data_IF_815075397830
#
_entry.id   IF_815075397830
#
_cell.length_a   1.000
_cell.length_b   1.000
_cell.length_c   1.000
_cell.angle_alpha   90.00
_cell.angle_beta   90.00
_cell.angle_gamma   90.00
#
_symmetry.space_group_name_H-M   'P 1'
#
loop_
_entity.id
_entity.type
_entity.pdbx_description
1 polymer ?
#
# COMPACT_ATOMS: atom_id res chain seq x y z
N UNK A 1 -39.57 8.08 37.71
CA UNK A 1 -38.60 8.60 37.05
C UNK A 1 -37.40 7.79 36.75
N UNK A 2 -37.10 6.92 37.91
CA UNK A 2 -35.76 5.61 38.25
C UNK A 2 -35.99 5.12 37.36
N UNK A 3 -37.14 4.20 36.43
CA UNK A 3 -36.54 3.38 35.89
C UNK A 3 -35.95 3.80 34.55
N UNK A 4 -36.40 4.69 33.80
CA UNK A 4 -35.93 5.38 32.57
C UNK A 4 -34.54 5.52 32.75
N UNK A 5 -34.33 6.08 33.74
CA UNK A 5 -32.51 6.55 34.01
C UNK A 5 -31.90 4.95 33.96
N UNK A 6 -32.55 4.48 34.74
CA UNK A 6 -31.55 3.11 34.53
C UNK A 6 -31.60 2.28 33.30
N UNK A 7 -33.02 2.14 32.30
CA UNK A 7 -32.56 1.95 31.27
C UNK A 7 -31.63 2.68 30.40
N UNK A 8 -31.27 3.99 30.68
CA UNK A 8 -30.57 4.66 29.67
C UNK A 8 -29.26 4.10 30.08
N UNK A 9 -28.81 3.87 31.46
CA UNK A 9 -27.67 3.63 31.91
C UNK A 9 -27.03 2.17 31.77
N UNK A 10 -28.00 0.95 31.74
CA UNK A 10 -28.00 -0.92 31.09
C UNK A 10 -27.75 -0.23 29.50
N UNK A 11 -28.27 0.50 28.30
CA UNK A 11 -28.18 0.66 27.33
C UNK A 11 -26.71 1.37 26.97
N UNK A 12 -26.52 2.33 28.01
CA UNK A 12 -25.11 3.01 27.99
C UNK A 12 -24.32 1.90 27.89
N UNK A 13 -23.88 1.29 28.95
CA UNK A 13 -23.18 0.47 29.25
C UNK A 13 -22.86 -0.75 28.55
N UNK A 14 -23.75 -1.25 27.60
CA UNK A 14 -24.12 -2.52 26.81
C UNK A 14 -23.47 -1.80 25.79
N UNK A 15 -23.30 -0.29 25.36
CA UNK A 15 -22.91 0.36 23.86
C UNK A 15 -21.38 0.69 24.27
N UNK A 16 -20.85 0.63 25.32
CA UNK A 16 -19.44 0.88 25.66
C UNK A 16 -18.81 -0.62 25.90
N UNK A 17 -19.89 -1.48 26.38
CA UNK A 17 -19.06 -3.19 26.19
C UNK A 17 -18.99 -3.68 25.08
N UNK A 18 -20.06 -3.20 23.72
CA UNK A 18 -19.92 -3.61 22.50
C UNK A 18 -18.74 -2.92 21.91
N UNK A 19 -18.51 -1.44 22.26
CA UNK A 19 -17.33 -0.39 21.66
C UNK A 19 -15.92 -1.55 22.23
N UNK A 20 -15.65 -2.04 22.96
CA UNK A 20 -14.69 -2.74 23.92
C UNK A 20 -14.32 -3.95 23.21
N UNK A 21 -15.16 -4.42 23.27
CA UNK A 21 -15.45 -5.78 22.75
C UNK A 21 -14.75 -6.18 20.96
N UNK A 22 -15.46 -4.74 20.30
CA UNK A 22 -15.08 -4.57 18.81
C UNK A 22 -13.93 -3.95 19.17
N UNK A 23 -12.65 -2.96 19.63
CA UNK A 23 -11.81 -2.68 20.04
C UNK A 23 -10.60 -3.93 20.20
N UNK A 24 -10.91 -4.79 20.84
CA UNK A 24 -10.08 -5.89 21.30
C UNK A 24 -10.06 -6.67 20.08
N UNK A 25 -11.08 -7.09 19.52
CA UNK A 25 -10.91 -7.84 18.41
C UNK A 25 -10.33 -7.41 17.66
N UNK A 26 -10.27 -6.25 16.86
CA UNK A 26 -9.80 -5.51 16.26
C UNK A 26 -7.93 -4.97 16.27
N UNK A 27 -7.73 -5.40 17.97
CA UNK A 27 -6.20 -5.25 18.30
C UNK A 27 -5.78 -7.13 18.03
N UNK A 28 -6.30 -7.87 17.81
CA UNK A 28 -6.03 -8.91 17.97
C UNK A 28 -6.19 -9.29 16.98
N UNK A 29 -7.10 -9.29 16.04
CA UNK A 29 -7.03 -9.44 13.97
C UNK A 29 -5.69 -8.25 13.52
N UNK A 30 -5.45 -7.16 15.00
CA UNK A 30 -3.90 -6.28 13.73
C UNK A 30 -2.44 -7.18 14.31
N UNK A 31 -2.93 -7.90 15.34
CA UNK A 31 -1.27 -8.62 16.30
C UNK A 31 -1.26 -9.84 14.83
N UNK A 32 -2.43 -10.39 14.90
CA UNK A 32 -2.29 -11.77 14.13
C UNK A 32 -1.64 -11.76 12.49
N UNK A 33 -2.37 -10.43 11.74
CA UNK A 33 -1.41 -9.39 10.25
C UNK A 33 -0.40 -9.36 10.78
N UNK A 34 0.24 -8.61 11.82
CA UNK A 34 1.45 -8.16 12.27
C UNK A 34 2.24 -9.41 12.09
N UNK A 35 2.21 -10.41 12.78
CA UNK A 35 3.08 -11.85 12.63
C UNK A 35 2.78 -12.08 11.47
N UNK A 36 2.08 -12.45 10.40
CA UNK A 36 1.66 -13.10 9.23
C UNK A 36 2.63 -12.54 8.19
N UNK A 37 2.99 -10.93 8.21
CA UNK A 37 2.57 -10.04 7.48
C UNK A 37 4.72 -9.34 7.77
N UNK A 38 5.33 -9.92 9.28
CA UNK A 38 6.61 -9.63 9.92
C UNK A 38 8.03 -9.61 8.63
N UNK A 39 7.78 -10.83 7.84
CA UNK A 39 8.47 -11.32 6.96
C UNK A 39 8.68 -10.76 5.20
N UNK A 40 6.97 -10.23 5.46
CA UNK A 40 6.69 -9.64 4.15
C UNK A 40 7.49 -8.71 3.18
N UNK A 41 8.06 -7.97 2.21
CA UNK A 41 9.12 -6.77 2.06
C UNK A 41 7.90 -6.25 0.72
N UNK A 42 7.08 -6.83 -0.10
CA UNK A 42 6.41 -6.09 -0.72
C UNK A 42 5.16 -7.22 -1.09
N UNK A 43 3.82 -6.25 -1.75
CA UNK A 43 2.74 -6.84 -2.49
C UNK A 43 2.89 -6.77 -3.73
N UNK A 44 2.19 -8.21 -4.56
CA UNK A 44 2.10 -8.00 -6.09
C UNK A 44 0.38 -7.52 -6.22
N UNK A 45 0.18 -6.44 -6.90
CA UNK A 45 -1.66 -6.25 -6.99
C UNK A 45 -1.55 -6.20 -8.38
N UNK A 46 -2.80 -6.72 -8.47
CA UNK A 46 -3.59 -6.97 -10.26
C UNK A 46 -4.01 -5.69 -10.76
N UNK A 47 -3.64 -4.62 -12.01
CA UNK A 47 -3.73 -3.45 -12.00
C UNK A 47 -5.66 -3.35 -12.86
N UNK A 48 -6.47 -4.45 -12.04
CA UNK A 48 -7.84 -4.12 -12.48
C UNK A 48 -8.59 -3.04 -12.04
N UNK A 49 -9.47 -2.39 -12.41
CA UNK A 49 -9.53 -1.08 -12.49
C UNK A 49 -10.64 -0.74 -11.13
N UNK A 50 -11.61 -2.11 -10.64
CA UNK A 50 -11.77 -2.14 -9.41
C UNK A 50 -10.81 -2.52 -7.83
N UNK A 51 -9.49 -2.38 -8.03
CA UNK A 51 -8.80 -2.70 -7.02
C UNK A 51 -7.86 -1.09 -7.30
N UNK A 52 -7.64 -0.47 -7.96
CA UNK A 52 -6.67 0.80 -8.86
C UNK A 52 -7.04 2.06 -7.68
N UNK A 53 -6.04 2.14 -6.80
CA UNK A 53 -6.15 3.32 -5.61
C UNK A 53 -5.11 3.66 -5.01
N UNK A 54 -4.02 4.70 -5.44
CA UNK A 54 -3.09 5.32 -3.98
C UNK A 54 -3.89 5.45 -2.83
N UNK A 55 -5.28 5.46 -2.60
CA UNK A 55 -5.68 5.95 -1.37
C UNK A 55 -6.68 4.74 -0.89
N UNK A 56 -7.35 4.23 -2.10
CA UNK A 56 -8.59 3.15 -1.99
C UNK A 56 -7.88 1.20 -2.25
N UNK A 57 -7.17 1.28 -2.85
CA UNK A 57 -6.58 -0.31 -2.83
C UNK A 57 -6.41 -1.11 -1.61
N UNK A 58 -6.63 -2.02 -1.82
CA UNK A 58 -5.98 -3.26 -0.73
C UNK A 58 -5.28 -2.93 -0.07
N UNK A 59 -3.78 -2.66 -0.90
CA UNK A 59 -2.45 -2.48 -0.69
C UNK A 59 -2.21 -1.65 0.29
N UNK A 60 -3.00 0.26 0.14
CA UNK A 60 -3.14 1.17 0.92
C UNK A 60 -3.92 0.59 2.57
N UNK A 61 -4.73 0.04 2.46
CA UNK A 61 -5.65 -0.34 3.67
C UNK A 61 -4.43 -1.03 4.23
N UNK A 62 -3.75 -2.48 3.89
CA UNK A 62 -3.03 -2.87 4.62
C UNK A 62 -1.74 -2.61 5.08
N UNK A 63 -1.20 -1.70 4.33
CA UNK A 63 -0.43 -0.54 5.09
C UNK A 63 -0.64 0.15 6.41
N UNK A 64 -2.37 0.75 6.14
CA UNK A 64 -2.93 1.71 7.02
C UNK A 64 -3.24 0.87 8.47
N UNK A 65 -3.46 -0.43 8.54
CA UNK A 65 -3.58 -1.42 9.43
C UNK A 65 -2.57 -1.82 9.92
N UNK A 66 -1.46 -2.39 9.44
CA UNK A 66 0.09 -2.59 10.04
C UNK A 66 0.91 -1.52 10.33
N UNK A 67 0.71 -0.30 9.78
CA UNK A 67 1.20 0.61 10.43
C UNK A 67 2.98 0.51 9.95
N UNK A 68 3.03 -0.05 8.36
CA UNK A 68 4.12 -0.50 8.14
C UNK A 68 3.82 -0.06 6.40
N UNK A 69 5.27 0.37 5.67
CA UNK A 69 4.99 0.82 4.16
C UNK A 69 5.50 -0.71 3.58
N UNK A 70 5.03 -1.19 2.78
CA UNK A 70 5.61 -2.09 1.56
C UNK A 70 6.19 -1.70 0.61
N UNK A 71 7.07 -2.46 -0.48
CA UNK A 71 6.99 -2.16 -1.85
C UNK A 71 5.81 -2.65 -2.85
N UNK A 72 5.62 -1.53 -4.00
CA UNK A 72 4.24 -2.08 -4.30
C UNK A 72 5.10 -2.45 -5.86
N UNK A 73 4.16 -3.83 -6.08
CA UNK A 73 4.62 -4.17 -7.53
C UNK A 73 4.10 -4.22 -7.95
N UNK A 74 3.55 -3.97 -9.82
CA UNK A 74 2.58 -3.76 -10.61
C UNK A 74 2.68 -5.48 -10.46
N UNK A 75 1.39 -5.67 -10.99
CA UNK A 75 1.26 -7.26 -11.82
C UNK A 75 2.25 -7.21 -12.90
N UNK A 76 3.01 -8.72 -13.43
CA UNK A 76 3.93 -8.66 -14.17
C UNK A 76 3.54 -8.41 -15.56
N UNK A 77 2.00 -8.31 -16.11
CA UNK A 77 2.03 -8.26 -17.24
C UNK A 77 2.09 -6.40 -17.24
N UNK A 78 1.72 -5.81 -16.04
CA UNK A 78 1.64 -4.42 -16.48
C UNK A 78 3.23 -3.50 -16.71
N UNK A 79 3.85 -4.43 -15.41
CA UNK A 79 5.48 -4.60 -15.89
C UNK A 79 5.97 -4.20 -17.31
N UNK A 80 5.32 -5.37 -17.99
CA UNK A 80 5.61 -5.62 -19.18
C UNK A 80 5.07 -4.30 -20.61
N UNK A 81 3.67 -4.11 -19.70
CA UNK A 81 3.19 -2.57 -20.80
C UNK A 81 4.04 -1.54 -20.40
N UNK A 82 4.62 -1.04 -19.87
CA UNK A 82 5.11 0.24 -19.07
C UNK A 82 6.50 -0.29 -20.46
N UNK A 83 7.25 -1.41 -19.74
CA UNK A 83 8.76 -1.89 -20.38
C UNK A 83 8.51 -1.48 -22.12
N UNK A 84 7.58 -2.08 -22.46
CA UNK A 84 6.90 -1.86 -24.41
C UNK A 84 6.75 -0.62 -24.70
N UNK A 85 6.05 0.19 -23.68
CA UNK A 85 5.86 2.10 -23.71
C UNK A 85 7.01 3.05 -23.84
N UNK A 86 7.65 2.35 -23.06
CA UNK A 86 9.07 3.35 -22.75
C UNK A 86 9.99 2.59 -24.11
N UNK A 87 10.20 1.81 -24.41
CA UNK A 87 10.50 1.10 -25.54
C UNK A 87 10.59 1.62 -27.02
N UNK A 88 8.84 1.48 -26.54
CA UNK A 88 8.13 2.40 -27.93
C UNK A 88 8.58 3.55 -28.02
N UNK A 89 8.44 4.18 -26.83
CA UNK A 89 8.69 5.50 -26.99
C UNK A 89 10.03 6.44 -27.57
N UNK A 90 11.12 5.38 -27.13
CA UNK A 90 12.13 5.60 -27.44
C UNK A 90 12.78 5.71 -28.92
N UNK A 91 11.77 4.17 -29.52
CA UNK A 91 12.27 3.79 -30.91
C UNK A 91 11.28 4.97 -31.76
N UNK A 92 10.34 4.99 -31.75
CA UNK A 92 8.76 5.30 -32.45
C UNK A 92 8.47 7.14 -32.11
N UNK A 93 8.67 7.28 -30.82
CA UNK A 93 8.59 8.90 -30.09
C UNK A 93 7.29 9.06 -29.36
N UNK A 94 7.20 9.90 -29.01
CA UNK A 94 6.15 10.36 -27.47
C UNK A 94 5.09 9.54 -27.88
N UNK A 95 4.38 8.35 -27.48
CA UNK A 95 2.77 7.94 -27.61
C UNK A 95 2.46 8.37 -26.19
N UNK A 96 1.26 9.16 -26.27
CA UNK A 96 0.04 9.59 -25.45
C UNK A 96 -0.33 7.49 -24.28
N UNK A 97 -0.14 6.89 -24.50
CA UNK A 97 -0.85 5.53 -24.46
C UNK A 97 -0.18 5.18 -22.89
N UNK A 98 0.64 5.27 -22.20
CA UNK A 98 0.84 4.47 -21.16
C UNK A 98 1.82 5.43 -20.01
N UNK A 99 1.30 6.46 -19.51
CA UNK A 99 1.76 7.22 -18.20
C UNK A 99 1.24 6.66 -17.40
N UNK A 100 2.02 5.54 -16.50
CA UNK A 100 1.96 4.99 -15.19
C UNK A 100 2.48 5.65 -14.04
N UNK A 101 1.56 5.99 -12.98
CA UNK A 101 1.78 6.70 -11.97
C UNK A 101 2.96 5.61 -11.43
N UNK A 102 3.07 4.54 -11.56
CA UNK A 102 4.55 3.67 -10.65
C UNK A 102 5.88 4.59 -10.83
N UNK A 103 6.34 4.83 -11.93
CA UNK A 103 7.65 5.57 -11.84
C UNK A 103 7.82 6.47 -10.95
N UNK A 104 6.92 7.85 -10.41
CA UNK A 104 6.89 8.97 -9.89
C UNK A 104 7.54 8.17 -8.18
N UNK A 105 7.11 7.35 -7.82
CA UNK A 105 6.95 6.69 -6.56
C UNK A 105 7.88 6.02 -6.28
N UNK A 106 9.11 5.37 -7.60
CA UNK A 106 10.14 4.40 -7.23
C UNK A 106 11.52 5.70 -7.36
N UNK A 107 11.28 7.25 -7.98
CA UNK A 107 12.06 8.09 -8.17
C UNK A 107 12.26 8.57 -6.20
N UNK A 108 10.91 8.36 -5.64
CA UNK A 108 10.80 9.52 -4.33
C UNK A 108 11.57 8.23 -3.23
N UNK A 109 11.77 7.26 -3.78
CA UNK A 109 12.94 5.89 -2.87
C UNK A 109 14.02 6.00 -3.14
N UNK A 110 13.82 6.66 -4.25
CA UNK A 110 15.55 6.98 -4.50
C UNK A 110 16.30 7.37 -3.52
N UNK A 111 17.95 7.64 -3.46
CA UNK A 111 18.36 7.40 -2.33
C UNK A 111 19.04 8.35 -1.84
N UNK A 112 18.13 9.59 -0.96
CA UNK A 112 19.38 10.25 0.33
C UNK A 112 20.75 9.82 0.41
N UNK A 113 22.04 9.53 -0.07
CA UNK A 113 23.13 9.67 0.33
C UNK A 113 24.23 7.41 0.23
N UNK A 114 24.23 7.56 -0.75
CA UNK A 114 25.59 7.14 -0.92
C UNK A 114 26.77 7.43 -1.97
N UNK A 115 27.20 8.56 -1.95
CA UNK A 115 28.68 8.76 -3.43
C UNK A 115 28.87 7.35 -3.08
N UNK A 116 29.29 6.69 -4.16
CA UNK A 116 30.62 5.51 -4.62
C UNK A 116 30.76 6.22 -5.99
N UNK A 117 32.00 7.09 -6.22
CA UNK A 117 32.71 7.24 -7.03
C UNK A 117 33.44 5.69 -8.20
N UNK A 118 32.94 5.40 -9.02
CA UNK A 118 33.49 4.46 -9.92
C UNK A 118 33.77 5.71 -11.43
N UNK A 119 34.56 6.44 -10.96
CA UNK A 119 35.72 6.77 -12.67
C UNK A 119 36.58 5.97 -12.81
N UNK A 120 36.58 5.00 -14.14
CA UNK A 120 37.43 4.18 -14.81
C UNK A 120 37.08 3.79 -15.97
N UNK A 121 37.71 4.53 -17.02
CA UNK A 121 37.93 4.03 -18.43
C UNK A 121 36.80 3.44 -19.03
N UNK A 122 36.90 4.12 -20.46
CA UNK A 122 37.43 4.37 -21.84
C UNK A 122 38.33 3.29 -22.02
N UNK A 123 38.13 3.18 -23.58
CA UNK A 123 38.89 1.43 -24.03
C UNK A 123 38.34 0.36 -24.17
N UNK A 124 37.58 -0.71 -25.13
CA UNK A 124 37.89 -1.13 -26.17
C UNK A 124 36.49 -1.36 -27.09
#
# INVERSE_FOLDING_TARGET
MEVLSFLAFLNYCLKVAKQLLLRAAALQFKEQLRNCVSQVIGMRFDTKTTNSGRFNGACTFLEQKIDRNFLWIACRHHMFEVLLSDGFSECFGKSTGLKSFYLRDFEKIGPSSTTMNQKSNQNL
#
